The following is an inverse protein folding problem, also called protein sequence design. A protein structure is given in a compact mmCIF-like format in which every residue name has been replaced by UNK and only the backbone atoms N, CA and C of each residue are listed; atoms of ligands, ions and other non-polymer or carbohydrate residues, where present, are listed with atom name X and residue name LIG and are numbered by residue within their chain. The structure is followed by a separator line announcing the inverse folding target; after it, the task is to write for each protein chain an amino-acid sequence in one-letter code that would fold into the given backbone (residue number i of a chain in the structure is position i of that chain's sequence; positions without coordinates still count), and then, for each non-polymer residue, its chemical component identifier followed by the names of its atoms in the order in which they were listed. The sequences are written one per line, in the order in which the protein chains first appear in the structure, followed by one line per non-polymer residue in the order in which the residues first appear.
data_IF_044763712746
#
_entry.id   IF_044763712746
#
_cell.length_a   1.000
_cell.length_b   1.000
_cell.length_c   1.000
_cell.angle_alpha   90.00
_cell.angle_beta   90.00
_cell.angle_gamma   90.00
#
_symmetry.space_group_name_H-M   'P 1'
#
loop_
_entity.id
_entity.type
_entity.pdbx_description
1 polymer ?
#
# COMPACT_ATOMS: atom_id res chain seq x y z
N UNK A 1 -27.22 -3.52 -12.97
CA UNK A 1 -26.63 -2.22 -12.97
C UNK A 1 -24.90 -2.84 -12.35
N UNK A 2 -24.33 -2.59 -13.47
CA UNK A 2 -22.81 -3.39 -12.94
C UNK A 2 -21.94 -1.73 -11.87
N UNK A 3 -21.98 -1.91 -11.12
CA UNK A 3 -21.60 -0.89 -10.40
C UNK A 3 -20.12 -0.93 -10.81
N UNK A 4 -19.62 0.46 -10.70
CA UNK A 4 -17.57 0.36 -10.81
C UNK A 4 -17.04 -0.59 -9.77
N UNK A 5 -16.06 -1.39 -9.64
CA UNK A 5 -15.42 -2.08 -8.63
C UNK A 5 -14.27 -1.52 -8.79
N UNK A 6 -13.53 -1.41 -6.98
CA UNK A 6 -11.81 -0.38 -6.90
C UNK A 6 -11.03 -1.50 -7.56
N UNK A 7 -10.28 -0.73 -8.30
CA UNK A 7 -9.11 -1.62 -8.79
C UNK A 7 -7.60 -1.14 -8.23
N UNK A 8 -6.64 -1.80 -9.08
CA UNK A 8 -5.41 -1.74 -8.44
C UNK A 8 -4.58 -2.34 -9.78
N UNK A 9 -3.70 -1.40 -9.86
CA UNK A 9 -2.74 -0.99 -11.13
C UNK A 9 -1.22 -1.16 -10.37
N UNK A 10 -0.52 -2.32 -10.81
CA UNK A 10 0.95 -2.33 -10.20
C UNK A 10 1.91 -0.78 -10.89
N UNK A 11 1.96 -0.16 -10.62
CA UNK A 11 3.57 0.67 -11.01
C UNK A 11 4.32 0.80 -11.29
N UNK A 12 5.34 -0.01 -10.66
CA UNK A 12 6.69 -0.68 -10.09
C UNK A 12 6.63 -2.24 -9.86
N UNK A 13 7.32 -2.67 -10.11
CA UNK A 13 8.41 -4.32 -9.76
C UNK A 13 7.99 -4.39 -7.95
N UNK A 14 7.74 -3.09 -7.61
CA UNK A 14 8.42 -3.13 -5.94
C UNK A 14 7.03 -2.56 -5.33
N UNK A 15 6.88 -1.12 -4.80
CA UNK A 15 6.20 -1.23 -3.71
C UNK A 15 4.79 0.08 -4.61
N UNK A 16 5.20 -0.07 -5.86
CA UNK A 16 4.18 1.26 -6.04
C UNK A 16 2.97 1.03 -6.81
N UNK A 17 1.55 1.12 -6.29
CA UNK A 17 0.56 1.13 -7.15
C UNK A 17 -0.47 2.24 -6.86
N UNK A 18 -1.38 2.22 -7.87
CA UNK A 18 -2.71 3.46 -8.29
C UNK A 18 -3.51 2.08 -8.07
N UNK A 19 -3.97 2.89 -6.76
CA UNK A 19 -5.71 2.45 -6.65
C UNK A 19 -6.88 3.12 -7.20
N UNK A 20 -7.74 3.12 -8.03
CA UNK A 20 -8.84 3.37 -8.51
C UNK A 20 -10.16 2.92 -7.15
N UNK A 21 -10.75 3.90 -6.76
CA UNK A 21 -11.69 3.44 -5.06
C UNK A 21 -13.31 4.29 -5.83
N UNK A 22 -14.25 3.26 -6.24
CA UNK A 22 -15.45 3.64 -6.55
C UNK A 22 -15.86 4.61 -5.35
N UNK A 23 -16.38 6.07 -5.54
CA UNK A 23 -16.99 6.69 -4.37
C UNK A 23 -18.42 7.23 -5.11
N UNK A 24 -19.30 7.66 -4.23
CA UNK A 24 -20.60 7.88 -3.92
C UNK A 24 -20.98 9.91 -3.63
N UNK A 25 -21.39 10.27 -4.68
CA UNK A 25 -21.32 11.46 -4.01
C UNK A 25 -22.46 12.34 -5.19
N UNK A 26 -23.35 13.31 -4.72
CA UNK A 26 -24.52 13.70 -5.17
C UNK A 26 -25.72 12.71 -5.57
N UNK A 27 -25.10 11.17 -5.42
CA UNK A 27 -26.11 10.19 -6.37
C UNK A 27 -25.63 9.77 -7.56
N UNK A 28 -24.23 10.15 -7.46
CA UNK A 28 -23.39 9.60 -8.68
C UNK A 28 -22.35 9.10 -8.07
N UNK A 29 -21.76 8.04 -8.76
CA UNK A 29 -20.48 7.16 -8.98
C UNK A 29 -19.45 8.09 -9.44
N UNK A 30 -18.39 8.06 -8.79
CA UNK A 30 -16.82 8.53 -9.11
C UNK A 30 -15.84 8.00 -8.80
N UNK A 31 -14.92 8.01 -9.35
CA UNK A 31 -13.49 7.16 -8.80
C UNK A 31 -12.57 8.34 -8.30
N UNK A 32 -12.44 7.94 -7.27
CA UNK A 32 -11.10 8.48 -6.50
C UNK A 32 -9.74 7.74 -7.10
N UNK A 33 -8.66 7.93 -7.26
CA UNK A 33 -7.46 7.58 -7.39
C UNK A 33 -6.17 8.22 -6.35
N UNK A 34 -5.80 7.08 -6.15
CA UNK A 34 -4.35 7.42 -4.93
C UNK A 34 -3.30 6.31 -5.77
N UNK A 35 -2.13 6.81 -5.24
CA UNK A 35 -1.12 6.31 -5.43
C UNK A 35 -0.25 5.95 -3.96
N UNK A 36 -0.04 4.79 -3.53
CA UNK A 36 0.44 3.97 -3.09
C UNK A 36 2.42 4.23 -3.09
N UNK A 37 2.72 4.38 -1.95
CA UNK A 37 4.32 4.63 -2.08
C UNK A 37 5.35 4.46 -3.25
N UNK A 38 5.19 6.18 -3.95
CA UNK A 38 6.09 6.16 -5.35
C UNK A 38 7.46 6.43 -5.37
N UNK A 39 7.69 5.09 -6.17
CA UNK A 39 8.71 4.89 -6.23
C UNK A 39 9.05 4.97 -8.12
N UNK A 40 9.06 5.99 -9.14
CA UNK A 40 8.57 6.13 -9.93
C UNK A 40 9.54 6.61 -10.79
N UNK A 41 10.63 7.29 -10.63
CA UNK A 41 12.03 7.90 -11.00
C UNK A 41 12.64 6.38 -11.35
N UNK A 42 13.75 6.17 -12.26
CA UNK A 42 14.67 5.43 -12.54
C UNK A 42 16.08 5.63 -11.47
N UNK A 43 16.33 6.17 -10.75
CA UNK A 43 17.36 6.74 -10.19
C UNK A 43 17.20 5.58 -8.66
N UNK A 44 18.32 5.38 -7.92
CA UNK A 44 18.61 4.46 -7.06
C UNK A 44 17.77 4.95 -5.59
N UNK A 45 17.38 4.14 -5.02
CA UNK A 45 17.05 4.55 -4.00
C UNK A 45 18.55 4.42 -2.60
N UNK A 46 18.48 4.96 -1.73
CA UNK A 46 19.92 5.10 -0.87
C UNK A 46 19.38 5.41 0.98
N UNK A 47 19.13 4.44 1.79
CA UNK A 47 18.79 4.75 3.35
C UNK A 47 20.64 4.82 3.34
N UNK A 48 20.14 6.08 4.78
CA UNK A 48 20.79 6.59 5.40
C UNK A 48 22.34 7.00 4.28
N UNK A 49 23.25 6.20 4.05
CA UNK A 49 24.67 6.58 2.94
C UNK A 49 24.57 5.42 1.95
N UNK A 50 25.04 6.15 0.76
CA UNK A 50 25.41 5.16 -0.31
C UNK A 50 26.33 3.69 0.30
N UNK A 51 27.00 3.97 1.14
CA UNK A 51 28.16 2.58 1.68
C UNK A 51 27.18 1.52 2.35
N UNK A 52 26.21 2.66 2.78
CA UNK A 52 25.18 1.42 3.58
C UNK A 52 24.12 0.65 2.88
N UNK A 53 23.54 1.22 2.27
CA UNK A 53 22.43 0.76 1.51
C UNK A 53 21.69 2.08 -0.20
N UNK A 54 22.61 1.18 -0.82
CA UNK A 54 22.04 1.22 -2.01
C UNK A 54 21.45 0.49 -3.23
N UNK A 55 20.07 0.68 -3.55
CA UNK A 55 18.80 -0.40 -4.51
C UNK A 55 18.87 0.32 -5.48
N UNK A 56 18.56 -0.23 -6.94
CA UNK A 56 18.31 -0.12 -7.97
C UNK A 56 17.20 -0.86 -8.58
N UNK A 57 16.02 -0.80 -8.82
CA UNK A 57 15.15 -1.33 -9.63
C UNK A 57 15.80 -2.03 -11.23
N UNK A 58 15.42 -3.02 -11.43
CA UNK A 58 15.61 -4.22 -12.42
C UNK A 58 14.46 -3.35 -13.18
N UNK A 59 13.15 -3.74 -12.93
CA UNK A 59 11.73 -3.63 -13.76
C UNK A 59 11.57 -2.04 -13.88
N UNK A 60 11.38 -1.45 -14.71
CA UNK A 60 11.27 -0.40 -15.23
C UNK A 60 9.87 0.16 -14.38
N UNK A 61 9.17 1.60 -14.06
CA UNK A 61 8.23 1.56 -13.43
C UNK A 61 7.04 1.80 -15.12
N UNK A 62 5.94 1.46 -14.87
CA UNK A 62 4.76 2.31 -16.17
C UNK A 62 4.37 3.59 -16.19
N UNK A 63 5.34 4.10 -15.86
CA UNK A 63 4.99 5.85 -15.65
C UNK A 63 6.54 6.22 -14.65
N UNK A 64 6.87 7.33 -14.92
CA UNK A 64 8.01 7.96 -14.98
C UNK A 64 8.29 9.01 -13.90
N UNK A 65 6.87 9.33 -13.62
CA UNK A 65 6.51 10.69 -12.91
C UNK A 65 5.01 10.49 -12.64
N UNK A 66 4.95 11.42 -11.47
CA UNK A 66 3.29 11.24 -11.24
C UNK A 66 2.40 12.16 -12.31
N UNK A 67 2.99 12.98 -12.63
CA UNK A 67 2.42 13.54 -14.18
C UNK A 67 1.62 12.53 -15.31
N UNK A 68 2.90 11.52 -15.55
CA UNK A 68 2.75 10.31 -16.15
C UNK A 68 1.23 9.52 -15.64
N UNK A 69 1.70 8.98 -14.43
CA UNK A 69 0.52 8.84 -13.57
C UNK A 69 -1.15 9.45 -14.10
N UNK A 70 -1.20 10.83 -13.97
CA UNK A 70 -2.18 11.55 -14.32
C UNK A 70 -2.51 11.52 -15.89
N UNK A 71 -1.82 10.86 -16.73
CA UNK A 71 -2.02 10.46 -18.31
C UNK A 71 -2.63 9.15 -18.28
N UNK A 72 -2.07 8.29 -17.19
CA UNK A 72 -2.27 7.25 -17.26
C UNK A 72 -3.93 6.99 -16.94
N UNK A 73 -4.27 7.80 -15.74
CA UNK A 73 -5.69 7.94 -15.23
C UNK A 73 -6.50 8.31 -16.27
N UNK A 74 -5.86 9.48 -16.76
CA UNK A 74 -7.20 10.45 -18.51
C UNK A 74 -7.22 9.04 -19.44
N UNK A 75 -5.93 8.85 -20.01
CA UNK A 75 -6.63 7.34 -21.20
C UNK A 75 -7.18 6.59 -20.71
N UNK A 76 -6.99 5.90 -19.57
CA UNK A 76 -7.68 4.66 -19.32
C UNK A 76 -9.52 4.80 -19.18
N UNK A 77 -9.70 6.13 -18.89
CA UNK A 77 -11.10 6.28 -19.04
C UNK A 77 -11.77 6.87 -20.28
N UNK A 78 -10.86 6.95 -21.15
CA UNK A 78 -11.24 7.79 -23.02
C UNK A 78 -11.81 6.25 -23.28
N UNK A 79 -10.98 5.22 -23.30
CA UNK A 79 -11.32 3.88 -23.87
C UNK A 79 -13.11 3.40 -23.51
N UNK A 80 -13.23 4.11 -22.33
CA UNK A 80 -14.97 2.86 -22.08
C UNK A 80 -15.89 4.16 -22.81
N UNK A 81 -15.47 5.22 -23.05
CA UNK A 81 -17.08 5.99 -24.07
C UNK A 81 -18.53 6.35 -22.89
N UNK A 82 -18.23 6.33 -21.28
CA UNK A 82 -19.48 6.74 -20.62
C UNK A 82 -19.08 7.14 -19.24
N UNK A 83 -17.63 7.91 -18.57
CA UNK A 83 -17.72 7.91 -17.32
C UNK A 83 -16.41 8.90 -17.40
N UNK A 84 -17.73 9.97 -17.91
CA UNK A 84 -16.84 11.52 -17.61
C UNK A 84 -16.95 11.93 -16.46
N UNK A 85 -17.82 11.66 -15.55
CA UNK A 85 -17.71 12.06 -13.76
C UNK A 85 -16.56 11.39 -13.43
N UNK A 86 -15.32 12.33 -13.08
CA UNK A 86 -14.90 11.78 -11.80
C UNK A 86 -13.38 12.22 -12.24
N UNK A 87 -12.15 12.44 -11.00
CA UNK A 87 -10.90 12.89 -11.25
C UNK A 87 -10.24 12.12 -12.40
N UNK A 88 -9.61 13.06 -13.21
CA UNK A 88 -9.03 12.39 -14.67
C UNK A 88 -7.48 12.61 -14.55
N UNK A 89 -7.08 12.45 -12.78
CA UNK A 89 -5.84 12.81 -12.18
C UNK A 89 -5.59 12.02 -10.79
N UNK A 90 -4.72 12.27 -10.40
CA UNK A 90 -4.10 11.98 -8.86
C UNK A 90 -5.18 12.35 -7.92
N UNK A 91 -5.57 11.62 -7.02
CA UNK A 91 -6.48 12.79 -5.95
C UNK A 91 -5.96 13.01 -4.47
N UNK A 92 -5.18 11.57 -4.71
CA UNK A 92 -4.01 12.12 -3.25
C UNK A 92 -2.35 10.78 -3.14
N UNK A 93 -1.76 11.13 -2.51
CA UNK A 93 -0.41 10.44 -2.63
C UNK A 93 -0.54 9.91 -1.41
N UNK A 94 -0.41 8.66 -0.77
CA UNK A 94 -0.23 8.10 0.83
C UNK A 94 1.33 7.45 0.20
N UNK A 95 1.94 7.48 1.92
CA UNK A 95 3.53 6.77 1.92
C UNK A 95 3.08 6.19 3.68
N UNK A 96 3.35 4.85 3.13
CA UNK A 96 3.16 3.76 4.36
C UNK A 96 4.65 4.03 4.92
N UNK A 97 5.88 3.78 4.91
CA UNK A 97 6.94 3.91 5.15
C UNK A 97 8.19 4.50 5.40
N UNK A 98 8.26 5.02 6.30
CA UNK A 98 10.22 5.99 6.24
C UNK A 98 10.89 5.56 4.69
N UNK A 99 11.31 4.40 4.66
CA UNK A 99 12.55 3.81 3.41
C UNK A 99 12.18 4.61 2.00
N UNK A 100 13.64 4.92 1.40
CA UNK A 100 13.55 5.51 0.18
C UNK A 100 12.76 4.96 -0.64
N UNK A 101 12.34 3.29 -1.04
CA UNK A 101 11.52 2.45 -1.38
C UNK A 101 10.16 2.78 -1.54
N UNK A 102 9.34 3.69 -0.74
CA UNK A 102 8.04 4.01 -0.07
C UNK A 102 8.31 5.38 -0.49
N UNK A 103 9.22 6.09 0.11
CA UNK A 103 9.09 7.56 -0.09
C UNK A 103 10.29 7.91 -1.13
N UNK A 104 9.97 7.83 -2.17
CA UNK A 104 11.05 8.32 -3.07
C UNK A 104 11.90 9.62 -3.14
N UNK A 105 13.38 10.21 -2.86
CA UNK A 105 13.05 11.42 -3.09
C UNK A 105 13.04 12.39 -4.35
N UNK A 106 13.61 12.23 -5.40
CA UNK A 106 12.90 12.32 -6.61
C UNK A 106 12.00 12.08 -7.17
N UNK A 107 11.00 11.26 -7.16
CA UNK A 107 10.15 10.97 -7.23
C UNK A 107 8.97 12.06 -6.27
N UNK A 108 9.15 12.38 -5.23
CA UNK A 108 8.30 12.85 -4.49
C UNK A 108 8.85 14.51 -4.98
N UNK A 109 10.40 14.85 -5.01
CA UNK A 109 10.76 16.11 -5.66
C UNK A 109 10.64 16.88 -6.76
N UNK A 110 10.24 15.56 -8.11
CA UNK A 110 10.12 16.23 -9.60
C UNK A 110 9.21 17.73 -9.49
N UNK A 111 9.68 18.66 -10.15
CA UNK A 111 9.12 19.78 -10.36
C UNK A 111 7.89 20.33 -11.18
N UNK A 112 7.33 18.91 -12.11
CA UNK A 112 6.42 18.48 -12.51
C UNK A 112 5.14 18.19 -11.44
N UNK A 113 5.57 17.81 -10.43
CA UNK A 113 4.53 17.05 -9.57
C UNK A 113 3.79 18.87 -8.85
N UNK A 114 2.10 18.29 -9.02
CA UNK A 114 1.43 19.34 -8.09
C UNK A 114 1.26 19.82 -6.67
N UNK A 115 1.16 21.16 -6.74
CA UNK A 115 0.97 21.56 -5.25
C UNK A 115 0.17 21.29 -4.31
N UNK A 116 -0.98 21.00 -4.96
CA UNK A 116 -2.51 21.00 -4.63
C UNK A 116 -2.73 19.24 -4.14
N UNK A 117 -1.73 18.74 -4.84
CA UNK A 117 -1.70 17.22 -4.53
C UNK A 117 -1.53 16.81 -3.46
N UNK A 118 -2.43 16.12 -2.03
CA UNK A 118 -2.45 16.18 -1.09
C UNK A 118 -1.59 14.37 -0.71
N UNK A 119 -1.00 15.00 0.31
CA UNK A 119 0.36 13.92 1.03
C UNK A 119 -0.19 13.42 1.54
N UNK A 120 -0.47 12.23 2.28
CA UNK A 120 -1.12 11.01 3.23
C UNK A 120 0.09 10.32 3.45
N UNK A 121 0.49 10.87 4.97
CA UNK A 121 1.97 9.33 5.08
C UNK A 121 1.47 9.29 6.87
N UNK A 122 2.38 7.96 7.22
CA UNK A 122 2.58 7.77 8.40
C UNK A 122 3.65 8.95 9.03
N UNK A 123 3.37 8.58 10.35
CA UNK A 123 4.07 9.78 11.38
C UNK A 123 5.89 9.27 10.63
N UNK A 124 6.23 8.50 10.80
CA UNK A 124 7.59 7.77 10.42
C UNK A 124 7.81 8.42 9.06
N UNK A 125 7.29 7.95 8.26
CA UNK A 125 7.42 8.40 6.66
C UNK A 125 7.69 10.11 6.80
N UNK A 126 6.40 10.70 6.99
CA UNK A 126 6.59 11.99 6.89
C UNK A 126 7.78 12.74 7.53
N UNK A 127 8.39 12.25 8.64
CA UNK A 127 9.52 12.90 9.28
C UNK A 127 10.30 13.09 8.50
N UNK A 128 11.00 12.06 7.59
CA UNK A 128 12.15 12.40 6.78
C UNK A 128 11.61 13.20 5.70
N UNK A 129 10.55 12.97 5.00
CA UNK A 129 9.93 13.56 3.72
C UNK A 129 9.87 14.94 3.82
N UNK A 130 9.02 15.53 4.79
CA UNK A 130 9.10 17.46 5.13
C UNK A 130 10.36 17.61 5.34
N UNK A 131 11.57 17.14 5.37
CA UNK A 131 12.81 17.78 5.11
C UNK A 131 13.30 17.70 3.97
N UNK A 132 12.29 17.43 2.75
CA UNK A 132 13.36 17.17 1.54
C UNK A 132 13.22 18.33 0.76
N UNK A 133 14.42 18.90 0.20
CA UNK A 133 14.53 20.44 -0.48
C UNK A 133 13.91 20.40 -1.59
N UNK A 134 12.92 21.07 -1.74
CA UNK A 134 12.19 21.20 -2.93
C UNK A 134 10.74 20.35 -3.37
N UNK A 135 10.32 19.87 -1.97
CA UNK A 135 9.00 19.50 -1.85
C UNK A 135 7.68 19.87 -2.22
N UNK A 136 7.17 19.78 -3.29
CA UNK A 136 6.27 20.77 -3.48
C UNK A 136 4.71 20.66 -3.11
N UNK A 137 4.27 20.01 -2.12
CA UNK A 137 3.27 19.27 -1.73
C UNK A 137 2.79 20.63 -0.41
N UNK A 138 1.62 21.41 -0.65
CA UNK A 138 1.13 22.46 0.45
C UNK A 138 0.42 21.39 1.20
N UNK A 139 -0.36 20.62 0.71
CA UNK A 139 -1.22 19.78 1.48
C UNK A 139 -0.76 18.45 2.23
N UNK A 140 -0.13 18.48 3.40
CA UNK A 140 0.35 17.17 4.24
C UNK A 140 -0.11 16.94 5.57
N UNK A 141 -0.77 15.48 5.49
CA UNK A 141 -1.11 15.17 6.43
C UNK A 141 -1.13 13.80 7.06
N UNK A 142 -0.98 13.94 8.51
CA UNK A 142 -0.66 12.58 8.78
C UNK A 142 -1.61 11.50 9.53
N UNK A 143 -1.51 10.46 8.91
CA UNK A 143 -2.39 8.94 8.68
C UNK A 143 -3.12 9.16 9.99
N UNK A 144 -3.91 8.65 10.21
CA UNK A 144 -4.54 8.38 11.77
C UNK A 144 -4.05 6.98 12.38
N UNK A 145 -4.02 7.03 13.47
CA UNK A 145 -3.57 5.31 14.05
C UNK A 145 -5.31 4.59 14.13
N UNK A 146 -5.67 3.75 13.66
CA UNK A 146 -6.72 2.82 13.82
C UNK A 146 -6.92 2.54 15.37
N UNK A 147 -8.86 2.72 15.46
CA UNK A 147 -9.07 2.85 16.90
C UNK A 147 -9.18 1.11 16.84
N UNK A 148 -8.91 0.45 17.71
CA UNK A 148 -9.33 -1.01 18.16
C UNK A 148 -10.61 -1.74 17.65
N UNK A 149 -11.74 -0.65 18.38
CA UNK A 149 -12.88 -1.00 18.76
C UNK A 149 -14.03 -0.46 17.37
N UNK A 150 -13.57 0.63 16.95
CA UNK A 150 -14.42 1.37 16.30
C UNK A 150 -13.59 1.14 14.99
N UNK A 151 -14.82 1.38 13.33
CA UNK A 151 -14.52 1.38 11.92
C UNK A 151 -14.33 2.78 12.09
N UNK A 152 -13.32 3.25 10.97
CA UNK A 152 -13.07 4.44 10.57
C UNK A 152 -14.28 5.46 10.14
N UNK A 153 -15.32 4.19 9.35
CA UNK A 153 -16.21 4.98 8.82
C UNK A 153 -17.52 5.48 9.12
N UNK A 154 -17.94 5.01 10.68
CA UNK A 154 -18.70 5.49 12.18
C UNK A 154 -18.07 6.96 12.19
N UNK A 155 -16.37 7.31 11.63
CA UNK A 155 -16.17 8.80 12.52
C UNK A 155 -15.56 9.34 10.92
N UNK A 156 -16.30 11.05 10.87
CA UNK A 156 -15.64 12.27 10.17
C UNK A 156 -14.16 11.55 10.01
N UNK A 157 -13.65 12.38 8.54
CA UNK A 157 -12.14 12.45 8.59
C UNK A 157 -11.76 13.56 8.41
N UNK A 158 -10.65 13.64 9.16
CA UNK A 158 -9.43 14.68 8.89
C UNK A 158 -8.71 14.54 8.16
N UNK A 159 -8.63 14.00 7.43
CA UNK A 159 -8.09 13.89 5.98
C UNK A 159 -8.65 14.71 5.01
N UNK A 160 -8.30 14.83 3.63
CA UNK A 160 -8.86 15.25 2.90
C UNK A 160 -9.37 14.30 1.61
N UNK A 161 -10.23 13.49 2.18
CA UNK A 161 -10.69 12.21 1.90
C UNK A 161 -12.13 12.29 1.48
N UNK A 162 -12.92 11.81 0.12
CA UNK A 162 -14.55 11.84 -0.55
C UNK A 162 -15.35 11.42 1.01
N UNK A 163 -16.01 11.48 1.26
CA UNK A 163 -17.09 10.71 2.10
C UNK A 163 -17.29 9.60 1.59
N UNK A 164 -17.24 8.35 2.58
CA UNK A 164 -17.26 6.92 2.41
C UNK A 164 -15.60 6.54 2.19
N UNK A 165 -14.87 6.88 2.19
CA UNK A 165 -13.12 6.42 1.90
C UNK A 165 -12.47 7.00 3.30
N UNK A 166 -12.08 6.20 3.71
CA UNK A 166 -10.72 6.24 5.24
C UNK A 166 -9.40 5.35 4.73
N UNK A 167 -8.42 5.86 5.37
CA UNK A 167 -7.11 5.48 5.40
C UNK A 167 -6.34 5.37 7.09
N UNK A 168 -6.40 4.63 7.43
CA UNK A 168 -5.72 4.37 9.07
C UNK A 168 -4.32 3.52 8.96
N UNK A 169 -3.24 4.36 9.84
CA UNK A 169 -2.37 2.98 10.00
C UNK A 169 -2.79 1.91 11.21
N UNK A 170 -2.19 0.99 10.82
CA UNK A 170 -2.16 0.03 11.88
C UNK A 170 -0.73 -0.50 12.23
N UNK A 171 -0.59 -0.41 13.31
CA UNK A 171 0.48 -0.87 14.47
C UNK A 171 0.89 -1.56 15.00
N UNK A 172 2.29 -2.38 14.69
CA UNK A 172 2.72 -3.70 15.88
C UNK A 172 2.39 -3.64 16.72
N UNK A 173 1.33 -4.27 17.91
CA UNK A 173 1.29 -4.31 18.30
C UNK A 173 1.82 -4.93 19.52
N UNK A 174 3.18 -5.28 19.50
CA UNK A 174 4.31 -6.06 19.98
C UNK A 174 5.33 -4.89 20.68
N UNK A 175 5.09 -4.50 21.94
CA UNK A 175 6.43 -3.97 22.32
C UNK A 175 7.52 -4.86 22.24
N UNK A 176 7.73 -6.10 23.00
CA UNK A 176 8.37 -7.13 23.01
C UNK A 176 8.88 -7.42 21.87
N UNK A 177 8.27 -7.39 20.79
CA UNK A 177 8.70 -7.44 19.69
C UNK A 177 9.92 -6.68 18.97
N UNK A 178 9.91 -5.64 19.10
CA UNK A 178 11.19 -4.78 19.05
C UNK A 178 12.19 -5.16 19.98
N UNK A 179 12.00 -5.84 21.09
CA UNK A 179 13.70 -6.49 22.02
C UNK A 179 13.66 -7.81 21.36
N UNK A 180 13.17 -8.55 20.83
CA UNK A 180 13.09 -10.20 20.30
C UNK A 180 13.59 -9.78 18.92
N UNK A 181 13.35 -9.14 18.00
CA UNK A 181 13.51 -8.65 16.67
C UNK A 181 14.24 -7.70 16.28
N UNK A 182 14.46 -6.33 17.13
CA UNK A 182 15.24 -5.44 16.69
C UNK A 182 14.76 -4.28 16.27
N UNK A 183 15.82 -3.28 16.69
CA UNK A 183 14.96 -1.72 16.99
C UNK A 183 14.15 -1.51 15.53
N UNK A 184 14.36 -1.38 14.38
CA UNK A 184 13.79 -0.77 13.44
C UNK A 184 12.52 -1.99 13.31
N UNK A 185 12.05 -2.69 14.44
CA UNK A 185 10.85 -3.82 14.16
C UNK A 185 9.22 -2.66 13.81
N UNK A 186 9.21 -1.55 14.52
CA UNK A 186 7.88 -1.24 14.58
C UNK A 186 7.49 -0.38 13.11
N UNK A 187 9.17 0.35 12.90
CA UNK A 187 9.24 1.07 11.96
C UNK A 187 8.89 0.16 10.56
N UNK A 188 9.09 -1.23 10.66
CA UNK A 188 9.19 -2.18 9.00
C UNK A 188 7.36 -2.71 9.42
N UNK A 189 7.22 -3.21 10.43
CA UNK A 189 5.92 -3.86 10.94
C UNK A 189 4.44 -3.25 11.01
N UNK A 190 3.91 -2.79 10.37
CA UNK A 190 2.82 -2.18 10.37
C UNK A 190 2.01 -2.39 8.92
N UNK A 191 0.42 -1.50 8.63
CA UNK A 191 0.29 -1.68 7.66
C UNK A 191 -0.99 -0.57 7.54
N UNK A 192 -0.90 -0.12 6.46
CA UNK A 192 -2.51 0.94 5.65
C UNK A 192 -3.81 0.22 5.67
N UNK A 193 -4.70 0.48 6.32
CA UNK A 193 -5.75 -0.06 5.82
C UNK A 193 -6.85 1.05 5.39
N UNK A 194 -6.89 0.65 3.85
CA UNK A 194 -8.10 1.59 2.97
C UNK A 194 -8.93 1.21 3.12
N UNK A 195 -10.46 1.70 3.28
CA UNK A 195 -11.70 1.30 3.91
C UNK A 195 -12.70 2.39 2.93
N UNK A 196 -13.41 1.68 2.06
CA UNK A 196 -14.46 2.24 1.22
C UNK A 196 -15.55 1.94 1.37
N UNK A 197 -16.63 2.75 1.41
CA UNK A 197 -18.06 2.43 1.23
C UNK A 197 -18.75 1.78 -0.03
N UNK A 198 -18.84 0.51 -0.20
CA UNK A 198 -19.30 -0.61 -1.44
C UNK A 198 -20.16 -0.25 -2.29
N UNK A 199 -21.55 0.16 -1.78
CA UNK A 199 -22.88 0.81 -1.83
C UNK A 199 -23.20 2.08 -1.58
N UNK A 200 -24.32 2.92 -2.38
CA UNK A 200 -24.50 3.94 -1.96
C UNK A 200 -26.00 3.54 -1.00
N UNK A 201 -25.62 2.15 -0.41
CA UNK A 201 -26.89 2.72 0.40
C UNK A 201 -26.82 3.07 1.86
N UNK A 202 -27.32 4.56 1.83
CA UNK A 202 -27.75 5.34 2.66
C UNK A 202 -28.66 4.53 4.32
N UNK A 203 -29.64 3.69 3.72
CA UNK A 203 -30.41 3.34 4.47
C UNK A 203 -30.60 2.33 5.18
N UNK A 204 -28.86 1.67 4.95
CA UNK A 204 -28.61 0.42 5.89
C UNK A 204 -28.60 0.75 6.99
N UNK A 205 -28.48 0.00 8.03
CA UNK A 205 -28.13 -0.15 9.71
C UNK A 205 -26.74 -0.34 9.69
N UNK A 206 -26.11 -0.30 8.32
CA UNK A 206 -24.89 -0.99 8.54
C UNK A 206 -24.19 -1.09 7.34
N UNK A 207 -23.47 0.23 6.84
CA UNK A 207 -23.09 0.29 5.64
C UNK A 207 -22.00 -0.94 5.02
N UNK A 208 -21.70 -1.07 3.93
CA UNK A 208 -21.01 -2.20 3.27
C UNK A 208 -19.83 -1.69 2.93
N UNK A 209 -18.96 -2.43 3.41
CA UNK A 209 -17.48 -1.79 3.57
C UNK A 209 -16.64 -2.41 2.54
N UNK A 210 -15.50 -2.27 1.65
CA UNK A 210 -14.35 -3.02 1.03
C UNK A 210 -13.46 -2.33 2.11
N UNK A 211 -12.31 -3.42 2.10
CA UNK A 211 -11.05 -3.04 2.61
C UNK A 211 -9.67 -3.70 2.37
N UNK A 212 -9.25 -2.62 1.10
CA UNK A 212 -7.05 -2.82 1.10
C UNK A 212 -6.28 -2.87 2.44
N UNK A 213 -6.39 -3.88 2.68
CA UNK A 213 -5.05 -4.03 3.80
C UNK A 213 -4.08 -3.86 2.87
N UNK A 214 -2.75 -3.06 3.19
CA UNK A 214 -1.65 -3.13 2.73
C UNK A 214 -0.20 -3.34 3.50
N UNK A 215 0.80 -3.86 3.58
CA UNK A 215 1.75 -4.68 4.24
C UNK A 215 3.03 -4.76 3.91
N UNK A 216 3.28 -4.28 2.62
CA UNK A 216 4.40 -5.10 2.81
C UNK A 216 5.93 -5.88 3.10
N UNK A 217 5.85 -5.30 4.24
CA UNK A 217 6.73 -5.90 5.24
C UNK A 217 6.31 -6.92 6.07
N UNK A 218 5.27 -6.19 6.38
CA UNK A 218 4.09 -7.95 7.15
C UNK A 218 3.61 -7.48 8.27
N UNK A 219 2.60 -7.66 9.09
CA UNK A 219 2.24 -7.16 9.94
C UNK A 219 1.46 -8.47 10.87
N UNK A 220 1.49 -8.50 12.24
CA UNK A 220 1.38 -9.26 12.81
C UNK A 220 -0.60 -9.94 12.92
N UNK A 221 -1.15 -11.32 13.19
CA UNK A 221 -2.41 -11.08 13.07
C UNK A 221 -2.84 -10.21 14.18
N UNK A 222 -2.52 -10.74 15.47
CA UNK A 222 -2.88 -9.94 16.23
C UNK A 222 -2.96 -8.35 16.75
N UNK A 223 -2.63 -7.69 15.62
CA UNK A 223 -2.55 -6.74 15.23
C UNK A 223 -3.77 -5.74 13.82
N UNK A 224 -4.40 -6.54 13.76
CA UNK A 224 -5.34 -6.48 13.05
C UNK A 224 -6.92 -5.96 13.71
N UNK A 225 -7.47 -5.19 14.17
CA UNK A 225 -8.91 -4.86 14.79
C UNK A 225 -9.82 -5.60 14.40
N UNK A 226 -10.74 -6.11 15.52
CA UNK A 226 -12.26 -6.80 14.99
C UNK A 226 -13.24 -6.44 13.70
N UNK A 227 -13.00 -4.90 13.93
CA UNK A 227 -13.81 -4.36 12.46
C UNK A 227 -13.55 -4.50 11.14
N UNK A 228 -12.17 -4.50 10.87
CA UNK A 228 -11.63 -5.09 9.35
C UNK A 228 -11.90 -6.52 9.16
N UNK A 229 -12.61 -7.35 10.17
CA UNK A 229 -12.86 -8.99 9.93
C UNK A 229 -14.21 -8.49 9.10
N UNK A 230 -14.47 -7.68 9.86
CA UNK A 230 -16.56 -7.26 9.43
C UNK A 230 -16.70 -6.81 7.64
N UNK A 231 -15.41 -6.35 6.92
CA UNK A 231 -16.02 -6.17 5.76
C UNK A 231 -16.33 -6.97 4.35
N UNK A 232 -16.81 -6.95 3.60
CA UNK A 232 -17.45 -7.91 2.80
C UNK A 232 -16.67 -8.08 1.99
N UNK A 233 -15.67 -7.04 1.45
CA UNK A 233 -14.70 -7.16 0.58
C UNK A 233 -12.89 -7.32 1.50
N UNK A 234 -12.10 -8.29 1.87
CA UNK A 234 -10.77 -8.10 1.94
C UNK A 234 -10.03 -8.35 1.10
N UNK A 235 -9.01 -7.58 0.68
CA UNK A 235 -8.07 -7.66 0.03
C UNK A 235 -6.52 -7.47 0.36
N UNK A 236 -5.82 -8.31 0.61
CA UNK A 236 -4.30 -8.22 1.06
C UNK A 236 -2.91 -7.67 0.18
N UNK A 237 -2.45 -6.90 0.50
CA UNK A 237 -1.16 -6.48 -0.82
C UNK A 237 -0.29 -6.57 0.41
N UNK A 238 0.73 -7.78 0.19
CA UNK A 238 1.55 -8.40 0.91
C UNK A 238 3.02 -8.76 0.32
N UNK A 239 4.25 -8.40 0.49
CA UNK A 239 5.45 -9.25 0.38
C UNK A 239 5.50 -10.53 0.57
N UNK A 240 5.88 -11.52 -0.08
CA UNK A 240 6.04 -13.05 -0.63
C UNK A 240 7.06 -13.60 -0.12
N UNK A 241 8.61 -12.97 -0.46
CA UNK A 241 9.86 -13.19 -0.08
C UNK A 241 10.17 -12.35 1.18
N UNK A 242 10.56 -13.38 2.11
CA UNK A 242 11.13 -12.75 3.37
C UNK A 242 12.67 -12.43 3.74
N UNK A 243 12.92 -11.86 4.00
CA UNK A 243 14.23 -10.50 3.99
C UNK A 243 14.38 -10.24 5.41
N UNK A 244 15.54 -10.65 5.73
CA UNK A 244 16.31 -10.75 7.14
C UNK A 244 17.64 -10.32 6.81
N UNK A 245 17.71 -9.27 7.91
CA UNK A 245 19.21 -8.68 8.33
C UNK A 245 19.37 -9.30 9.80
N UNK A 246 21.13 -9.43 10.51
CA UNK A 246 21.20 -9.71 11.98
C UNK A 246 20.11 -8.92 12.81
N UNK A 247 19.61 -9.50 13.56
CA UNK A 247 18.92 -8.61 14.49
C UNK A 247 19.84 -7.66 15.62
N UNK A 248 20.64 -7.19 15.37
CA UNK A 248 21.39 -5.87 15.62
C UNK A 248 21.14 -4.84 14.76
N UNK A 249 21.04 -5.15 13.17
CA UNK A 249 20.73 -3.68 12.67
C UNK A 249 19.59 -3.57 12.17
N UNK A 250 18.64 -5.03 11.70
CA UNK A 250 17.04 -4.32 11.37
C UNK A 250 16.23 -5.62 11.90
N UNK A 251 17.14 -7.12 12.15
CA UNK A 251 15.93 -8.38 12.22
C UNK A 251 15.13 -8.97 10.63
N UNK A 252 14.01 -8.75 11.17
CA UNK A 252 13.40 -9.77 9.55
C UNK A 252 13.05 -7.84 9.01
N UNK A 253 13.14 -8.04 8.24
CA UNK A 253 12.79 -6.45 7.10
C UNK A 253 11.35 -6.98 6.62
N UNK A 254 11.08 -8.58 5.85
CA UNK A 254 9.67 -8.51 5.40
C UNK A 254 9.69 -10.11 6.20
N UNK A 255 8.58 -9.96 5.97
CA UNK A 255 7.81 -11.27 6.81
C UNK A 255 7.82 -12.45 6.22
N UNK A 256 7.55 -12.05 5.04
CA UNK A 256 7.28 -12.84 3.33
C UNK A 256 5.77 -13.61 3.79
N UNK A 257 6.03 -15.02 2.63
CA UNK A 257 4.34 -15.28 2.63
C UNK A 257 3.61 -16.40 3.81
N UNK A 258 5.05 -16.69 4.73
CA UNK A 258 4.86 -17.38 5.54
C UNK A 258 3.40 -16.37 6.96
N UNK A 259 3.60 -15.13 6.79
CA UNK A 259 3.12 -14.23 7.29
C UNK A 259 1.64 -13.63 6.33
N UNK A 260 2.07 -13.68 5.16
CA UNK A 260 0.88 -13.95 4.59
C UNK A 260 -0.20 -14.91 4.50
N UNK A 261 0.29 -16.03 4.84
CA UNK A 261 -0.22 -17.33 4.93
C UNK A 261 -1.20 -17.08 6.32
N UNK A 262 -0.45 -16.56 6.92
CA UNK A 262 -1.60 -16.96 8.40
C UNK A 262 -2.11 -16.11 8.77
N UNK A 263 -2.17 -14.37 7.49
CA UNK A 263 -3.10 -13.53 7.80
C UNK A 263 -4.45 -13.91 6.70
N UNK A 264 -4.25 -14.75 5.71
CA UNK A 264 -4.97 -15.44 4.79
C UNK A 264 -6.05 -17.09 5.34
N UNK A 265 -5.53 -17.19 6.94
CA UNK A 265 -6.61 -18.23 7.16
C UNK A 265 -7.57 -17.73 7.89
N UNK A 266 -8.97 -18.41 8.27
CA UNK A 266 -10.47 -18.19 8.56
C UNK A 266 -10.16 -18.10 10.17
N UNK A 267 -10.46 -16.97 10.65
CA UNK A 267 -10.11 -16.45 11.83
C UNK A 267 -9.07 -15.43 11.37
N UNK A 268 -8.52 -15.18 10.85
CA UNK A 268 -7.83 -13.76 10.38
C UNK A 268 -8.03 -12.62 9.95
N UNK A 269 -7.26 -12.07 9.06
CA UNK A 269 -7.73 -11.18 8.27
C UNK A 269 -8.20 -11.57 6.97
N UNK A 270 -8.05 -12.81 6.49
CA UNK A 270 -9.03 -13.60 5.42
C UNK A 270 -9.39 -13.49 4.31
N UNK A 271 -8.38 -12.74 3.61
CA UNK A 271 -8.75 -11.80 2.33
C UNK A 271 -9.25 -13.13 1.47
N UNK A 272 -9.95 -12.57 0.81
CA UNK A 272 -10.21 -13.42 -0.78
C UNK A 272 -9.38 -13.10 -1.54
N UNK A 273 -8.31 -12.10 -2.00
CA UNK A 273 -7.50 -11.62 -2.98
C UNK A 273 -6.20 -11.72 -2.17
N UNK A 274 -5.06 -11.79 -2.29
CA UNK A 274 -3.86 -11.76 -1.98
C UNK A 274 -2.65 -11.22 -3.28
N UNK A 275 -2.09 -10.11 -3.20
CA UNK A 275 -1.57 -9.37 -4.00
C UNK A 275 0.13 -9.69 -3.43
N UNK A 276 1.06 -9.92 -4.33
CA UNK A 276 1.96 -9.77 -4.24
C UNK A 276 2.84 -8.39 -4.77
N UNK A 277 3.41 -7.70 -3.63
CA UNK A 277 4.34 -6.82 -3.75
C UNK A 277 5.69 -6.58 -2.85
N UNK A 278 6.52 -5.57 -3.35
CA UNK A 278 7.76 -5.48 -2.31
C UNK A 278 9.21 -6.68 -2.75
N UNK A 279 9.00 -7.56 -3.99
CA UNK A 279 9.46 -8.62 -4.03
C UNK A 279 10.30 -8.68 -5.26
N UNK A 280 10.70 -7.60 -5.55
CA UNK A 280 11.74 -7.73 -7.10
C UNK A 280 13.06 -7.53 -6.71
N UNK A 281 13.34 -8.48 -7.53
CA UNK A 281 15.01 -8.44 -7.31
C UNK A 281 15.97 -7.45 -7.93
N UNK A 282 16.36 -5.94 -6.69
CA UNK A 282 17.17 -5.39 -6.80
C UNK A 282 18.13 -5.80 -7.20
N UNK A 283 18.99 -4.48 -7.83
CA UNK A 283 20.45 -4.51 -7.87
C UNK A 283 20.87 -3.66 -6.49
N UNK A 284 21.78 -4.49 -6.15
CA UNK A 284 22.01 -3.93 -4.39
C UNK A 284 23.45 -3.86 -4.19
N UNK A 285 23.95 -3.26 -3.30
CA UNK A 285 25.24 -2.40 -2.75
C UNK A 285 25.03 -1.61 -1.69
N UNK A 286 26.44 -1.73 -0.70
CA UNK A 286 26.61 -1.75 0.49
C UNK A 286 26.61 -2.52 1.45
N UNK A 287 26.48 -2.01 2.70
CA UNK A 287 26.51 -2.88 4.04
C UNK A 287 25.39 -4.10 4.01
N UNK A 288 24.29 -3.30 3.45
CA UNK A 288 23.01 -4.20 3.61
C UNK A 288 23.02 -4.89 2.47
N UNK A 289 23.62 -5.10 1.32
CA UNK A 289 23.10 -5.95 0.64
C UNK A 289 24.36 -7.17 0.70
N UNK A 290 25.18 -7.10 1.82
CA UNK A 290 26.34 -8.33 1.92
C UNK A 290 25.50 -9.28 3.39
N UNK A 291 24.44 -8.36 4.19
CA UNK A 291 24.12 -8.91 5.16
C UNK A 291 22.37 -9.35 4.81
N UNK A 292 21.71 -9.05 3.85
CA UNK A 292 20.41 -9.41 3.79
C UNK A 292 20.52 -10.89 3.20
N UNK A 293 19.94 -11.50 3.93
CA UNK A 293 19.21 -13.28 3.79
C UNK A 293 18.02 -13.48 3.00
N UNK A 294 17.49 -13.73 2.14
CA UNK A 294 16.21 -13.44 0.84
C UNK A 294 15.99 -14.91 1.26
N UNK A 295 14.58 -15.53 1.62
CA UNK A 295 13.71 -16.98 1.14
C UNK A 295 12.77 -16.65 0.32
N UNK A 296 12.71 -17.50 -0.47
CA UNK A 296 12.11 -17.30 -1.46
C UNK A 296 11.01 -18.40 -1.85
N UNK A 297 9.90 -18.20 -2.21
CA UNK A 297 8.63 -19.60 -2.26
C UNK A 297 8.13 -19.39 -4.06
N UNK A 298 8.24 -20.65 -4.72
CA UNK A 298 7.90 -20.77 -5.98
C UNK A 298 6.33 -20.29 -5.89
N UNK A 299 6.06 -20.12 -7.07
CA UNK A 299 4.81 -19.82 -7.68
C UNK A 299 3.28 -20.74 -6.88
N UNK A 300 3.70 -22.05 -7.64
CA UNK A 300 2.91 -23.44 -7.35
C UNK A 300 3.14 -23.55 -6.24
N UNK A 301 4.24 -23.47 -5.35
CA UNK A 301 4.20 -23.78 -3.96
C UNK A 301 3.07 -23.16 -3.03
N UNK A 302 3.54 -21.54 -3.00
CA UNK A 302 2.65 -20.91 -2.67
C UNK A 302 1.11 -20.94 -2.94
N UNK A 303 1.09 -21.20 -3.86
CA UNK A 303 -1.01 -21.52 -4.52
C UNK A 303 -1.54 -22.86 -4.02
N UNK A 304 -0.24 -23.86 -4.00
CA UNK A 304 -0.73 -25.10 -3.35
C UNK A 304 -0.80 -25.24 -1.49
N UNK A 305 0.11 -24.20 -0.63
CA UNK A 305 -0.22 -23.78 0.44
C UNK A 305 -1.12 -22.93 1.13
N UNK A 306 -1.72 -22.03 -0.15
CA UNK A 306 -2.66 -21.21 -0.11
C UNK A 306 -4.04 -21.91 0.24
N UNK A 307 -4.17 -22.71 -0.78
CA UNK A 307 -5.34 -23.41 -1.18
C UNK A 307 -5.54 -24.60 -0.12
N UNK A 308 -4.45 -25.45 0.58
CA UNK A 308 -5.17 -26.21 1.36
C UNK A 308 -5.31 -25.38 2.94
N UNK A 309 -5.48 -23.85 3.04
CA UNK A 309 -5.47 -23.48 4.35
C UNK A 309 -6.38 -22.16 4.09
N UNK A 310 -6.97 -21.93 3.30
CA UNK A 310 -7.61 -20.56 2.50
C UNK A 310 -8.29 -20.37 1.46
N UNK A 311 -9.44 -19.89 1.52
CA UNK A 311 -10.06 -19.37 -0.10
C UNK A 311 -9.41 -18.46 -1.09
N UNK A 312 -8.10 -17.43 -0.20
CA UNK A 312 -7.96 -16.38 -1.09
C UNK A 312 -6.94 -16.93 -2.39
N UNK A 313 -7.54 -15.89 -3.24
CA UNK A 313 -6.46 -15.91 -4.76
C UNK A 313 -5.75 -15.11 -4.53
N UNK A 314 -3.97 -15.95 -4.95
CA UNK A 314 -2.80 -15.50 -5.05
C UNK A 314 -3.08 -14.48 -6.21
N UNK A 315 -2.00 -13.85 -6.82
CA UNK A 315 -2.00 -12.82 -8.12
C UNK A 315 -1.16 -12.48 -7.69
N UNK A 316 0.20 -12.83 -8.50
CA UNK A 316 1.66 -11.58 -8.62
C UNK A 316 1.36 -11.16 -10.04
N UNK A 317 1.30 -9.86 -9.92
CA UNK A 317 1.12 -8.75 -10.88
C UNK A 317 1.96 -8.41 -11.62
N UNK A 318 2.05 -8.68 -13.13
CA UNK A 318 3.59 -7.71 -13.76
C UNK A 318 2.93 -6.31 -13.62
N UNK A 319 4.31 -5.54 -14.17
CA UNK A 319 4.30 -3.84 -14.31
C UNK A 319 3.24 -3.85 -15.29
N UNK A 320 2.37 -2.71 -15.16
CA UNK A 320 1.03 -1.91 -15.97
C UNK A 320 0.01 -2.79 -15.76
N UNK A 321 0.08 -4.16 -14.94
CA UNK A 321 -1.20 -5.38 -15.05
C UNK A 321 -2.13 -4.77 -13.71
N UNK A 322 -3.32 -4.13 -14.34
CA UNK A 322 -4.55 -4.24 -13.25
C UNK A 322 -5.17 -5.52 -12.83
N UNK A 323 -5.73 -4.91 -11.77
CA UNK A 323 -6.44 -6.15 -11.08
C UNK A 323 -7.82 -5.54 -10.59
N UNK A 324 -8.90 -6.49 -10.69
CA UNK A 324 -10.49 -5.63 -10.36
C UNK A 324 -10.69 -5.92 -8.45
N UNK A 325 -10.72 -5.42 -8.11
CA UNK A 325 -10.65 -5.90 -6.37
C UNK A 325 -11.81 -5.91 -5.90
N UNK A 326 -12.30 -6.86 -6.21
CA UNK A 326 -13.58 -7.64 -5.98
C UNK A 326 -14.71 -6.90 -5.30
#
# INVERSE_FOLDING_TARGET
MGGHRARALRLNGDTSWLLNIPVFKDGHEQSFSLVLDPWLDDSCQIDMTFAFSVQSRVIKAVASSLSEVDVLIANSRDDKGKDKEGSQRIDALVLSHPFTDHAHPQTLTNPSNRADLPLLGTPDALGPVRKLPGLPFKDVHTIPLADWETSPLSKPSDLPLPPGIRIVRLQAAEKLAAIRYGPAWSKLHGALAIVWQTEASFSASSPRSGVLLYSPHGIMPASIPPWLLRAESRILIHSLHRQTLPAWLAGPVSLGFSNALELCRPGSFDPALLLGTHDEHKTAGGVVARLLKRKEWGLEEMEQLLKDRSSAKLRVLAVGEEVKLL
#
